data_IF_451644014458
#
_entry.id   IF_451644014458
#
_cell.length_a   1.000
_cell.length_b   1.000
_cell.length_c   1.000
_cell.angle_alpha   90.00
_cell.angle_beta   90.00
_cell.angle_gamma   90.00
#
_symmetry.space_group_name_H-M   'P 1'
#
loop_
_entity.id
_entity.type
_entity.pdbx_description
1 polymer ?
#
# COMPACT_ATOMS: atom_id res chain seq x y z
N UNK A 1 10.10 -12.50 8.85
CA UNK A 1 9.26 -13.11 9.12
C UNK A 1 7.74 -12.13 9.13
N UNK A 2 6.61 -11.97 8.89
CA UNK A 2 5.01 -11.65 8.94
C UNK A 2 4.84 -11.69 10.55
N UNK A 3 5.33 -9.90 11.07
CA UNK A 3 5.45 -9.99 12.45
C UNK A 3 3.64 -9.34 12.89
N UNK A 4 3.37 -8.47 11.95
CA UNK A 4 1.34 -8.27 12.05
C UNK A 4 0.69 -8.33 10.50
N UNK A 5 -0.04 -8.58 10.55
CA UNK A 5 -1.17 -8.93 9.63
C UNK A 5 -2.24 -8.28 9.49
N UNK A 6 -3.17 -7.97 8.17
CA UNK A 6 -4.65 -7.30 8.35
C UNK A 6 -4.88 -7.69 6.91
N UNK A 7 -6.01 -8.08 7.13
CA UNK A 7 -6.94 -8.60 6.23
C UNK A 7 -7.98 -8.45 6.04
N UNK A 8 -8.72 -7.74 5.05
CA UNK A 8 -9.87 -7.17 4.13
C UNK A 8 -10.40 -8.15 3.34
N UNK A 9 -12.02 -8.13 3.14
CA UNK A 9 -12.84 -8.75 2.47
C UNK A 9 -13.71 -7.33 1.74
N UNK A 10 -13.18 -6.98 0.40
CA UNK A 10 -13.97 -6.21 -0.79
C UNK A 10 -14.32 -6.83 -1.43
N UNK A 11 -15.78 -6.27 -1.82
CA UNK A 11 -16.86 -6.01 -2.71
C UNK A 11 -16.91 -5.24 -3.55
N UNK A 12 -16.92 -5.36 -5.11
CA UNK A 12 -17.40 -4.11 -5.92
C UNK A 12 -18.09 -4.43 -7.13
N UNK A 13 -19.05 -3.46 -7.40
CA UNK A 13 -19.66 -3.80 -8.47
C UNK A 13 -19.73 -2.51 -9.06
N UNK A 14 -20.10 -1.95 -10.50
CA UNK A 14 -20.40 -1.24 -11.65
C UNK A 14 -21.69 -0.91 -11.35
N UNK A 15 -22.74 -1.79 -11.22
CA UNK A 15 -24.42 -1.87 -11.20
C UNK A 15 -24.80 -2.17 -10.10
N UNK A 16 -24.19 -2.20 -9.21
CA UNK A 16 -24.69 -2.80 -7.82
C UNK A 16 -24.85 -2.22 -6.73
N UNK A 17 -25.12 -2.20 -5.40
CA UNK A 17 -24.96 -0.71 -4.34
C UNK A 17 -24.06 -2.05 -3.41
N UNK A 18 -23.51 -0.86 -2.37
CA UNK A 18 -22.69 -1.46 -1.06
C UNK A 18 -23.79 -1.72 -0.26
N UNK A 19 -24.91 -1.18 0.22
CA UNK A 19 -26.16 -1.16 0.75
C UNK A 19 -26.78 -2.68 0.68
N UNK A 20 -26.65 -3.41 -0.83
CA UNK A 20 -27.13 -4.36 -1.09
C UNK A 20 -26.30 -5.89 -0.40
N UNK A 21 -24.88 -5.36 -0.56
CA UNK A 21 -24.17 -6.77 0.10
C UNK A 21 -24.28 -6.46 1.87
N UNK A 22 -24.53 -5.73 2.61
CA UNK A 22 -24.91 -5.38 3.46
C UNK A 22 -25.80 -6.20 4.32
N UNK A 23 -27.38 -6.20 3.58
CA UNK A 23 -28.57 -7.18 3.27
C UNK A 23 -28.43 -8.39 3.06
N UNK A 24 -27.27 -8.87 1.98
CA UNK A 24 -27.04 -9.38 2.13
C UNK A 24 -26.62 -10.55 3.25
N UNK A 25 -25.83 -10.10 3.25
CA UNK A 25 -24.34 -10.93 4.31
C UNK A 25 -24.88 -10.92 5.77
N UNK A 26 -25.67 -9.80 5.81
CA UNK A 26 -26.55 -9.25 7.66
C UNK A 26 -24.77 -8.74 8.15
N UNK A 27 -24.22 -8.22 7.50
CA UNK A 27 -22.62 -7.59 8.38
C UNK A 27 -22.82 -6.09 7.92
N UNK A 28 -22.25 -5.39 8.94
CA UNK A 28 -22.06 -4.03 8.43
C UNK A 28 -20.43 -4.26 8.25
N UNK A 29 -20.23 -3.47 7.40
CA UNK A 29 -18.89 -2.74 6.87
C UNK A 29 -18.03 -2.23 7.63
N UNK A 30 -16.72 -2.18 7.13
CA UNK A 30 -15.75 -1.48 8.10
C UNK A 30 -15.71 -0.38 6.95
N UNK A 31 -15.97 -0.28 5.51
CA UNK A 31 -15.98 1.27 5.21
C UNK A 31 -16.57 0.69 3.83
N UNK A 32 -18.11 1.71 3.38
CA UNK A 32 -18.78 1.24 1.73
C UNK A 32 -18.60 2.88 1.08
N UNK A 33 -18.61 2.75 0.40
CA UNK A 33 -19.04 3.73 -0.72
C UNK A 33 -19.60 3.48 -1.89
N UNK A 34 -20.63 4.33 -2.62
CA UNK A 34 -21.41 4.13 -3.86
C UNK A 34 -20.55 4.92 -5.31
N UNK A 35 -20.72 4.36 -6.03
CA UNK A 35 -20.55 4.71 -7.66
C UNK A 35 -20.88 6.39 -7.46
N UNK A 36 -20.08 7.13 -8.32
CA UNK A 36 -19.97 8.64 -8.32
C UNK A 36 -19.79 9.31 -6.89
N UNK A 37 -19.47 8.57 -6.12
CA UNK A 37 -19.21 9.16 -4.51
C UNK A 37 -17.40 10.23 -5.15
N UNK A 38 -17.65 11.33 -4.73
CA UNK A 38 -15.78 12.07 -4.83
C UNK A 38 -14.68 11.15 -4.22
N UNK A 39 -13.95 10.68 -4.54
CA UNK A 39 -12.59 10.58 -3.89
C UNK A 39 -11.70 11.06 -3.76
N UNK A 40 -11.85 11.11 -2.11
CA UNK A 40 -11.18 12.17 -1.26
C UNK A 40 -11.25 13.05 -2.06
N UNK A 41 -10.07 14.46 -1.29
CA UNK A 41 -10.43 15.86 -1.13
C UNK A 41 -9.58 16.31 -2.64
N UNK A 42 -10.17 17.19 -3.90
CA UNK A 42 -9.01 17.75 -4.70
C UNK A 42 -7.71 17.96 -3.89
N UNK A 43 -6.43 17.43 -5.05
CA UNK A 43 -5.36 18.19 -4.39
C UNK A 43 -5.34 19.58 -5.40
N UNK A 44 -4.81 20.92 -4.94
CA UNK A 44 -4.64 21.70 -5.38
C UNK A 44 -4.49 21.97 -7.43
N UNK A 45 -5.26 22.72 -7.83
CA UNK A 45 -5.33 22.36 -9.43
C UNK A 45 -5.85 20.98 -10.17
N UNK A 46 -5.90 19.74 -9.58
CA UNK A 46 -6.47 18.74 -9.67
C UNK A 46 -8.37 18.54 -9.88
N UNK A 47 -8.92 18.05 -10.87
CA UNK A 47 -10.19 17.57 -10.98
C UNK A 47 -10.29 16.86 -9.89
N UNK A 48 -11.89 16.82 -9.34
CA UNK A 48 -12.27 16.14 -8.47
C UNK A 48 -12.80 14.64 -9.34
N UNK A 49 -11.80 13.48 -8.75
CA UNK A 49 -12.10 12.16 -9.21
C UNK A 49 -13.36 11.53 -8.78
N UNK A 50 -13.96 11.06 -9.25
CA UNK A 50 -15.17 10.01 -8.54
C UNK A 50 -15.05 8.68 -8.93
N UNK A 51 -15.94 7.81 -7.87
CA UNK A 51 -16.06 6.43 -7.79
C UNK A 51 -16.45 5.73 -8.72
N UNK A 52 -15.52 4.72 -9.89
CA UNK A 52 -16.40 4.41 -10.99
C UNK A 52 -17.15 3.19 -10.57
N UNK A 53 -17.04 2.66 -9.54
CA UNK A 53 -17.68 1.16 -8.40
C UNK A 53 -18.23 1.73 -7.28
N UNK A 54 -19.21 1.43 -7.12
CA UNK A 54 -19.90 1.11 -5.83
C UNK A 54 -18.66 -0.15 -4.96
N UNK A 55 -18.37 -0.02 -3.47
CA UNK A 55 -17.41 -0.70 -2.69
C UNK A 55 -18.34 -0.63 -1.40
N UNK A 56 -18.14 -2.00 -0.95
CA UNK A 56 -18.11 -3.02 0.20
C UNK A 56 -17.08 -3.45 1.31
N UNK A 57 -16.18 -2.91 1.97
CA UNK A 57 -15.37 -3.46 2.73
C UNK A 57 -15.25 -3.68 4.22
N UNK A 58 -15.11 -5.22 4.26
CA UNK A 58 -15.10 -5.81 5.94
C UNK A 58 -13.63 -5.80 6.45
N UNK A 59 -13.26 -5.19 7.50
CA UNK A 59 -11.78 -5.58 7.76
C UNK A 59 -11.85 -6.39 9.50
N UNK A 60 -11.30 -7.36 9.58
CA UNK A 60 -11.11 -7.49 10.88
C UNK A 60 -10.27 -6.99 11.58
N UNK A 61 -10.46 -6.68 12.99
CA UNK A 61 -10.05 -5.69 14.38
C UNK A 61 -8.96 -6.73 14.36
N UNK A 62 -7.64 -5.53 14.78
CA UNK A 62 -6.78 -6.12 15.11
C UNK A 62 -6.48 -7.21 15.90
N UNK A 63 -6.14 -8.44 15.95
CA UNK A 63 -5.75 -9.33 16.99
C UNK A 63 -4.52 -9.48 17.39
N UNK A 64 -3.94 -10.91 18.18
CA UNK A 64 -2.61 -10.67 18.13
C UNK A 64 -1.70 -11.06 16.65
N UNK A 65 -0.28 -10.58 17.46
CA UNK A 65 0.06 -9.95 15.86
C UNK A 65 1.01 -11.52 15.84
N UNK A 66 0.19 -12.18 14.82
CA UNK A 66 0.72 -13.21 13.78
C UNK A 66 0.33 -12.70 12.38
N UNK A 67 1.62 -13.84 11.82
CA UNK A 67 1.47 -13.48 10.44
C UNK A 67 0.01 -14.09 9.30
N UNK A 68 -0.92 -14.90 10.27
CA UNK A 68 -2.04 -15.22 9.66
C UNK A 68 -3.62 -14.97 10.64
N UNK A 69 -3.03 -14.02 11.65
CA UNK A 69 -4.17 -13.73 12.59
C UNK A 69 -5.29 -12.93 12.06
N UNK A 70 -5.09 -11.70 11.09
CA UNK A 70 -6.00 -10.81 10.48
C UNK A 70 -6.45 -12.03 9.44
N UNK A 71 -6.45 -12.93 8.88
CA UNK A 71 -6.81 -13.67 7.84
C UNK A 71 -7.82 -14.52 8.61
N UNK A 72 -7.09 -15.11 9.62
CA UNK A 72 -7.95 -16.37 10.37
C UNK A 72 -9.44 -15.30 10.96
N UNK A 73 -9.04 -14.44 11.50
CA UNK A 73 -10.59 -13.64 12.19
C UNK A 73 -11.49 -13.01 11.00
N UNK A 74 -11.28 -12.52 9.79
CA UNK A 74 -11.64 -11.90 8.66
C UNK A 74 -12.37 -13.68 8.51
N UNK A 75 -11.76 -15.25 8.26
CA UNK A 75 -12.77 -16.08 7.62
C UNK A 75 -13.49 -16.76 9.40
N UNK A 76 -13.21 -16.28 10.43
CA UNK A 76 -14.19 -16.67 11.33
C UNK A 76 -15.37 -15.50 11.19
N UNK A 77 -15.34 -14.50 11.07
CA UNK A 77 -16.35 -13.50 10.71
C UNK A 77 -17.35 -13.78 10.21
N UNK A 78 -16.50 -14.49 8.73
CA UNK A 78 -17.85 -14.86 7.47
C UNK A 78 -18.11 -16.47 7.90
N UNK A 79 -18.25 -17.24 8.60
CA UNK A 79 -18.01 -18.37 8.79
C UNK A 79 -19.62 -18.99 8.25
N UNK A 80 -20.12 -19.87 7.77
CA UNK A 80 -21.31 -19.93 7.79
C UNK A 80 -22.19 -18.85 6.61
N UNK A 81 -21.27 -17.94 5.89
CA UNK A 81 -21.75 -17.26 5.06
C UNK A 81 -21.26 -17.50 3.31
N UNK A 82 -21.16 -18.75 3.09
CA UNK A 82 -20.04 -19.12 2.12
C UNK A 82 -21.56 -19.77 0.70
N UNK A 83 -22.60 -19.24 1.12
CA UNK A 83 -23.53 -19.55 0.37
C UNK A 83 -23.99 -18.27 -0.13
N UNK A 84 -24.29 -17.38 0.74
CA UNK A 84 -24.53 -16.21 0.64
C UNK A 84 -23.05 -14.83 -0.36
N UNK A 85 -21.93 -15.76 -0.34
CA UNK A 85 -20.63 -14.97 -0.64
C UNK A 85 -21.25 -15.48 -2.22
N UNK A 86 -21.28 -16.78 -2.31
CA UNK A 86 -21.23 -17.72 -3.62
C UNK A 86 -22.73 -16.45 -4.15
N UNK A 87 -23.87 -16.39 -3.66
CA UNK A 87 -24.55 -15.69 -4.89
C UNK A 87 -23.93 -14.10 -5.49
N UNK A 88 -23.45 -13.50 -4.23
CA UNK A 88 -22.54 -12.20 -4.84
C UNK A 88 -21.76 -12.15 -5.67
N UNK A 89 -21.50 -13.37 -5.87
CA UNK A 89 -20.03 -13.21 -7.07
C UNK A 89 -20.93 -13.31 -8.27
N UNK A 90 -21.94 -13.72 -8.58
CA UNK A 90 -23.04 -13.80 -9.97
C UNK A 90 -22.61 -12.45 -10.81
N UNK A 91 -22.74 -10.96 -9.42
CA UNK A 91 -22.90 -9.35 -9.52
C UNK A 91 -21.74 -8.92 -9.05
N UNK A 92 -21.00 -9.12 -8.59
CA UNK A 92 -20.21 -8.49 -7.40
C UNK A 92 -18.85 -9.24 -8.00
N UNK A 93 -17.51 -8.26 -7.79
CA UNK A 93 -16.13 -8.29 -7.72
C UNK A 93 -15.41 -8.73 -6.36
N UNK A 94 -14.68 -9.97 -6.09
CA UNK A 94 -14.99 -10.15 -4.77
C UNK A 94 -13.50 -10.53 -4.75
N UNK A 95 -12.65 -10.03 -4.02
CA UNK A 95 -11.06 -10.39 -3.31
C UNK A 95 -11.06 -9.72 -1.76
N UNK A 96 -10.06 -10.97 -1.24
CA UNK A 96 -9.42 -10.99 0.11
C UNK A 96 -8.03 -10.46 -0.43
N UNK A 97 -8.20 -9.04 0.33
CA UNK A 97 -6.49 -8.15 0.50
C UNK A 97 -5.94 -8.83 1.82
N UNK A 98 -4.90 -8.60 1.86
CA UNK A 98 -3.85 -9.10 3.28
C UNK A 98 -2.87 -8.58 3.03
N UNK A 99 -2.64 -7.46 4.01
CA UNK A 99 -1.21 -6.74 4.28
C UNK A 99 -0.49 -7.23 5.24
N UNK A 100 0.64 -7.77 5.17
CA UNK A 100 1.34 -8.20 6.09
C UNK A 100 2.00 -7.18 6.80
N UNK A 101 2.83 -6.93 7.27
CA UNK A 101 4.25 -6.32 8.01
C UNK A 101 5.55 -7.18 8.34
N UNK A 102 6.48 -7.14 7.62
CA UNK A 102 7.53 -8.32 8.07
C UNK A 102 8.52 -6.99 8.40
N UNK A 103 9.17 -8.11 9.25
CA UNK A 103 10.77 -7.59 9.92
C UNK A 103 12.23 -8.06 9.13
N UNK A 104 11.79 -9.09 8.05
CA UNK A 104 12.80 -9.85 6.90
C UNK A 104 12.54 -9.42 5.38
N UNK A 105 14.10 -9.70 4.56
CA UNK A 105 14.03 -8.66 3.17
C UNK A 105 12.91 -10.11 2.60
N UNK A 106 13.02 -11.64 2.79
CA UNK A 106 12.26 -12.23 2.12
C UNK A 106 10.98 -12.91 3.08
N UNK A 107 10.29 -11.80 2.92
CA UNK A 107 8.64 -12.42 3.86
C UNK A 107 8.05 -13.40 3.38
N UNK A 108 8.39 -14.81 3.97
CA UNK A 108 7.39 -15.58 3.78
C UNK A 108 5.76 -15.47 4.08
N UNK A 109 5.04 -15.53 2.91
CA UNK A 109 3.52 -15.62 3.54
C UNK A 109 3.12 -17.37 3.82
N UNK A 110 3.34 -17.66 5.23
CA UNK A 110 3.02 -18.90 5.60
C UNK A 110 1.46 -19.49 5.77
N UNK A 111 0.57 -19.79 5.03
CA UNK A 111 -0.53 -20.92 5.60
C UNK A 111 -0.36 -22.37 6.02
N UNK A 112 -1.20 -22.01 6.88
CA UNK A 112 -1.50 -23.72 7.86
C UNK A 112 -2.26 -24.65 6.75
N UNK A 113 -2.47 -25.54 6.24
CA UNK A 113 -3.14 -26.31 5.71
C UNK A 113 -4.91 -25.66 6.02
N UNK A 114 -5.48 -25.51 7.21
CA UNK A 114 -6.93 -25.24 7.77
C UNK A 114 -6.61 -24.03 6.79
N UNK A 115 -6.14 -22.32 6.99
CA UNK A 115 -6.35 -21.57 6.66
C UNK A 115 -6.25 -21.41 5.16
N UNK A 116 -5.85 -22.21 4.33
CA UNK A 116 -6.28 -22.39 2.63
C UNK A 116 -6.88 -22.77 2.26
N UNK A 117 -7.98 -24.19 3.57
CA UNK A 117 -9.10 -24.33 2.97
C UNK A 117 -10.03 -23.51 3.61
N UNK A 118 -10.06 -22.81 4.27
CA UNK A 118 -11.25 -21.62 4.79
C UNK A 118 -10.78 -20.66 3.77
N UNK A 119 -9.52 -20.41 3.07
CA UNK A 119 -9.47 -19.45 2.02
C UNK A 119 -10.39 -20.41 1.05
N UNK A 120 -10.22 -21.19 0.42
CA UNK A 120 -10.89 -22.05 -1.09
C UNK A 120 -12.45 -21.83 -0.78
N UNK A 121 -12.76 -21.99 0.67
CA UNK A 121 -14.26 -22.14 0.69
C UNK A 121 -15.33 -20.72 0.68
N UNK A 122 -14.38 -19.93 0.90
CA UNK A 122 -14.85 -18.29 0.70
C UNK A 122 -14.67 -18.09 -0.75
N UNK A 123 -13.99 -18.75 -1.36
CA UNK A 123 -14.10 -18.65 -3.15
C UNK A 123 -14.09 -17.48 -3.97
N UNK A 124 -12.96 -16.36 -2.34
CA UNK A 124 -12.40 -15.07 -3.02
C UNK A 124 -11.09 -15.40 -3.75
N UNK A 125 -10.48 -14.14 -4.73
CA UNK A 125 -9.27 -13.89 -4.55
C UNK A 125 -8.56 -13.79 -3.82
N UNK A 126 -7.79 -14.26 -3.97
CA UNK A 126 -6.49 -13.56 -2.72
C UNK A 126 -5.80 -12.74 -3.02
N UNK A 127 -5.19 -12.08 -2.33
CA UNK A 127 -4.13 -10.85 -2.98
C UNK A 127 -3.73 -10.62 -1.64
N UNK A 128 -1.77 -10.63 -1.68
CA UNK A 128 -1.41 -10.30 -1.03
C UNK A 128 -0.19 -9.46 -1.19
N UNK A 129 -0.13 -8.20 0.10
CA UNK A 129 1.26 -7.40 -0.20
C UNK A 129 2.29 -7.68 1.54
N UNK A 130 3.09 -7.46 1.31
CA UNK A 130 3.96 -7.21 2.46
C UNK A 130 4.91 -6.26 2.13
N UNK A 131 4.39 -5.92 3.59
CA UNK A 131 5.47 -4.54 3.44
C UNK A 131 6.44 -4.77 4.76
N UNK A 132 7.78 -4.55 4.40
CA UNK A 132 8.95 -4.31 4.76
C UNK A 132 8.94 -3.34 6.23
N UNK A 133 9.01 -3.79 7.67
CA UNK A 133 9.20 -2.93 8.59
C UNK A 133 10.05 -2.93 9.70
N UNK A 134 11.32 -2.08 8.97
CA UNK A 134 12.17 -1.72 9.74
C UNK A 134 11.95 -0.92 11.11
N UNK A 135 12.32 -1.37 12.36
CA UNK A 135 11.88 -1.03 13.48
C UNK A 135 11.68 0.63 13.88
N UNK A 136 10.66 1.47 15.17
CA UNK A 136 10.66 2.27 15.57
C UNK A 136 11.91 2.01 16.92
N UNK A 137 13.63 2.74 15.70
CA UNK A 137 14.17 3.07 16.55
C UNK A 137 15.40 4.15 15.99
N UNK A 138 15.48 5.11 16.16
CA UNK A 138 17.28 5.87 15.51
C UNK A 138 18.05 5.11 14.69
N UNK A 139 17.57 4.65 13.36
CA UNK A 139 18.80 4.07 12.59
C UNK A 139 18.68 4.93 11.58
N UNK A 140 19.66 5.13 10.23
CA UNK A 140 19.36 5.39 8.81
C UNK A 140 18.15 5.14 8.43
N UNK A 141 17.31 6.16 7.71
CA UNK A 141 16.28 6.36 7.31
C UNK A 141 16.39 6.14 5.63
N UNK A 142 15.82 4.73 4.90
CA UNK A 142 15.28 4.98 3.90
C UNK A 142 13.38 5.34 3.56
N UNK A 143 13.73 6.29 2.57
CA UNK A 143 12.25 6.44 2.02
C UNK A 143 12.29 6.44 0.57
N UNK A 144 11.11 5.56 0.63
CA UNK A 144 10.66 5.40 -0.83
C UNK A 144 9.34 6.27 -0.88
N UNK A 145 10.18 6.96 -2.71
CA UNK A 145 8.97 7.49 -3.45
C UNK A 145 8.54 7.28 -4.74
N UNK A 146 7.37 7.23 -4.94
CA UNK A 146 6.96 7.24 -6.39
C UNK A 146 7.26 8.01 -6.79
N UNK A 147 8.03 8.55 -7.97
CA UNK A 147 7.84 9.60 -8.99
C UNK A 147 6.97 8.91 -10.36
N UNK A 148 5.88 10.40 -10.60
CA UNK A 148 5.67 10.08 -12.37
C UNK A 148 6.21 11.04 -12.33
N UNK A 149 6.97 10.76 -13.81
CA UNK A 149 7.37 11.99 -14.71
C UNK A 149 6.47 12.07 -16.20
N UNK A 150 6.59 13.12 -16.39
CA UNK A 150 5.46 13.92 -17.71
C UNK A 150 6.61 13.28 -18.85
N UNK A 151 5.59 12.63 -20.13
CA UNK A 151 6.56 12.14 -21.08
C UNK A 151 7.76 13.37 -21.92
N UNK A 152 6.80 14.26 -21.86
CA UNK A 152 8.13 15.56 -22.29
C UNK A 152 9.76 15.60 -21.61
N UNK A 153 9.57 15.38 -20.39
CA UNK A 153 10.84 15.09 -19.24
C UNK A 153 11.31 14.04 -19.37
N UNK A 154 10.18 12.19 -19.83
CA UNK A 154 11.46 11.37 -18.88
C UNK A 154 12.86 10.84 -20.08
N UNK A 155 12.84 11.83 -20.78
CA UNK A 155 13.92 11.40 -21.96
C UNK A 155 15.33 12.05 -21.27
N UNK A 156 15.27 12.99 -20.51
CA UNK A 156 16.66 13.56 -19.93
C UNK A 156 16.30 13.44 -18.06
N UNK A 157 15.18 13.02 -17.93
CA UNK A 157 14.76 12.98 -16.16
C UNK A 157 16.27 12.34 -15.80
N UNK A 158 16.60 11.00 -16.07
CA UNK A 158 17.60 10.30 -15.30
C UNK A 158 18.65 11.27 -15.25
N UNK A 159 18.90 11.80 -16.47
CA UNK A 159 20.73 12.70 -16.36
C UNK A 159 20.67 13.53 -15.29
N UNK A 160 19.10 14.31 -15.45
CA UNK A 160 18.64 15.74 -14.62
C UNK A 160 18.76 14.92 -12.98
N UNK A 161 17.84 14.11 -12.79
CA UNK A 161 18.48 13.09 -11.23
C UNK A 161 19.90 12.98 -11.33
N UNK A 162 20.77 12.18 -12.22
CA UNK A 162 22.02 12.17 -11.50
C UNK A 162 22.62 12.97 -11.51
N UNK A 163 22.42 14.46 -12.29
CA UNK A 163 23.31 15.71 -11.67
C UNK A 163 22.42 16.09 -10.55
N UNK A 164 21.25 16.33 -10.60
CA UNK A 164 20.46 17.12 -8.97
C UNK A 164 20.97 16.03 -7.55
N UNK A 165 21.24 14.82 -7.48
CA UNK A 165 20.97 14.20 -6.56
C UNK A 165 22.95 14.29 -5.98
N UNK A 166 23.62 15.14 -6.28
CA UNK A 166 25.02 15.65 -5.88
C UNK A 166 24.54 16.74 -5.31
N UNK A 167 23.47 17.74 -5.31
CA UNK A 167 23.25 18.59 -4.24
C UNK A 167 22.26 18.26 -3.30
N UNK A 168 22.48 16.93 -2.81
CA UNK A 168 21.89 16.11 -1.77
C UNK A 168 22.71 15.97 -0.68
N UNK A 169 24.38 15.94 -1.12
CA UNK A 169 25.23 15.46 -0.13
C UNK A 169 25.26 16.82 0.34
N UNK A 170 25.01 17.88 0.44
CA UNK A 170 25.10 18.65 0.94
C UNK A 170 24.19 18.58 2.38
N UNK A 171 23.38 18.10 2.06
CA UNK A 171 22.17 18.32 3.11
C UNK A 171 22.64 17.22 4.47
N UNK A 172 22.25 18.01 5.63
CA UNK A 172 22.49 17.22 6.99
C UNK A 172 21.54 16.08 7.23
N UNK A 173 22.63 14.93 7.62
CA UNK A 173 21.35 13.94 7.51
C UNK A 173 21.39 13.02 6.14
N UNK A 174 21.90 13.48 4.96
CA UNK A 174 21.71 12.58 3.61
C UNK A 174 22.80 12.14 3.93
N UNK A 175 22.44 10.50 3.46
CA UNK A 175 23.26 9.50 3.30
C UNK A 175 23.52 8.94 1.70
N UNK A 176 22.73 9.06 0.72
CA UNK A 176 22.62 8.56 -0.59
C UNK A 176 20.95 8.32 -1.32
N UNK A 177 21.55 8.33 -2.58
CA UNK A 177 19.98 8.31 -3.48
C UNK A 177 20.13 7.74 -4.48
N UNK A 178 18.97 7.19 -4.85
CA UNK A 178 19.34 5.41 -5.47
C UNK A 178 17.72 5.89 -6.90
N UNK A 179 17.89 5.25 -7.86
CA UNK A 179 16.29 5.60 -8.74
C UNK A 179 16.44 4.92 -9.92
N UNK A 180 15.08 4.02 -9.59
CA UNK A 180 15.01 2.58 -10.04
C UNK A 180 13.49 2.77 -11.27
N UNK A 181 14.00 2.71 -12.53
CA UNK A 181 12.79 2.22 -13.15
C UNK A 181 11.84 1.84 -12.95
N UNK A 182 10.39 1.80 -12.85
CA UNK A 182 9.21 0.49 -12.40
C UNK A 182 9.11 0.16 -14.06
N UNK A 183 9.21 -1.04 -14.01
CA UNK A 183 8.91 -2.13 -15.27
C UNK A 183 7.60 -2.35 -15.73
N UNK A 184 6.64 -1.54 -14.61
CA UNK A 184 5.29 -1.99 -15.16
C UNK A 184 4.41 -0.61 -15.71
N UNK A 185 5.09 0.49 -15.12
CA UNK A 185 4.42 1.59 -15.64
C UNK A 185 5.42 2.35 -16.13
N UNK A 186 5.26 2.58 -17.49
CA UNK A 186 6.20 4.03 -18.22
C UNK A 186 6.32 5.66 -17.79
N UNK A 187 7.67 6.01 -17.30
CA UNK A 187 7.04 7.56 -16.83
C UNK A 187 7.06 7.39 -15.27
N UNK A 188 6.95 6.11 -14.43
CA UNK A 188 6.89 5.89 -12.94
C UNK A 188 8.61 5.19 -12.66
N UNK A 189 8.77 6.15 -11.69
CA UNK A 189 10.47 5.84 -10.78
C UNK A 189 10.25 5.96 -9.40
N UNK A 190 10.84 4.80 -8.95
CA UNK A 190 11.43 4.79 -7.15
C UNK A 190 12.32 5.64 -7.11
N UNK A 191 11.88 6.34 -6.23
CA UNK A 191 13.59 6.80 -5.53
C UNK A 191 13.63 6.66 -4.12
N UNK A 192 14.82 6.38 -4.47
CA UNK A 192 14.87 5.44 -2.58
C UNK A 192 15.60 6.66 -2.27
N UNK A 193 15.61 7.28 -1.12
CA UNK A 193 16.67 8.51 -0.13
C UNK A 193 17.10 7.54 1.20
N UNK A 194 18.19 7.54 1.64
CA UNK A 194 18.66 7.46 2.75
C UNK A 194 19.16 8.87 3.87
N UNK A 195 18.95 8.41 4.81
CA UNK A 195 18.59 10.15 5.71
C UNK A 195 19.47 9.18 7.01
N UNK A 196 20.13 9.84 8.36
CA UNK A 196 20.42 9.37 9.47
C UNK A 196 19.08 9.56 10.14
N UNK A 197 18.16 10.69 10.09
CA UNK A 197 16.71 10.54 11.07
C UNK A 197 15.37 11.22 9.78
N UNK A 198 14.05 10.80 11.01
CA UNK A 198 13.36 10.81 9.84
C UNK A 198 12.80 12.21 10.08
N UNK A 199 13.42 13.34 10.56
CA UNK A 199 13.66 14.60 10.82
C UNK A 199 14.42 15.15 9.56
N UNK A 200 15.29 14.17 9.20
CA UNK A 200 16.09 15.25 7.94
C UNK A 200 15.82 15.08 6.72
N UNK A 201 14.91 13.61 6.65
CA UNK A 201 14.10 13.25 5.49
C UNK A 201 12.56 14.39 5.12
N UNK A 202 12.46 14.62 6.47
CA UNK A 202 11.31 15.81 5.92
C UNK A 202 11.86 17.48 6.17
N UNK A 203 13.08 17.19 5.98
CA UNK A 203 13.79 18.67 5.39
C UNK A 203 12.89 19.73 4.38
N UNK A 204 12.92 20.99 4.62
CA UNK A 204 12.41 21.81 3.76
C UNK A 204 13.54 21.84 2.34
N UNK A 205 14.80 21.70 2.26
CA UNK A 205 15.86 21.67 1.67
C UNK A 205 15.34 20.67 0.73
N UNK A 206 14.73 19.38 1.52
CA UNK A 206 14.41 18.23 0.49
C UNK A 206 13.33 17.78 -0.54
N UNK A 207 12.05 19.02 0.28
CA UNK A 207 11.24 19.23 -0.83
C UNK A 207 11.22 19.83 -1.95
N UNK A 208 11.67 20.87 -1.29
CA UNK A 208 12.69 22.07 -2.43
C UNK A 208 13.23 21.57 -3.54
N UNK A 209 14.26 20.70 -3.29
CA UNK A 209 14.81 19.64 -4.22
C UNK A 209 14.06 19.19 -5.20
N UNK A 210 12.78 17.96 -4.69
CA UNK A 210 11.92 17.76 -4.98
C UNK A 210 11.41 18.50 -6.42
N UNK A 211 10.46 19.50 -6.00
CA UNK A 211 10.30 20.49 -6.49
C UNK A 211 11.22 21.32 -7.47
N UNK A 212 12.11 20.92 -7.45
CA UNK A 212 13.28 21.62 -8.87
C UNK A 212 13.66 20.46 -9.76
N UNK A 213 12.62 18.94 -10.17
CA UNK A 213 12.99 18.27 -10.90
C UNK A 213 11.94 18.17 -11.63
N UNK A 214 12.36 18.07 -13.33
CA UNK A 214 11.60 18.61 -13.90
C UNK A 214 10.63 17.96 -14.29
N UNK A 215 9.36 18.58 -14.23
CA UNK A 215 7.94 17.52 -14.90
C UNK A 215 7.30 15.90 -13.71
N UNK A 216 8.12 16.52 -12.84
CA UNK A 216 8.49 15.52 -11.76
C UNK A 216 6.42 15.74 -10.87
N UNK A 217 5.81 14.31 -11.04
CA UNK A 217 5.05 14.68 -9.81
C UNK A 217 5.46 13.68 -8.52
N UNK A 218 5.39 14.13 -7.52
CA UNK A 218 5.96 13.42 -6.26
C UNK A 218 4.48 12.62 -5.59
N UNK A 219 4.52 11.19 -5.66
CA UNK A 219 3.83 9.92 -4.47
C UNK A 219 4.05 10.37 -2.93
N UNK A 220 2.84 10.08 -2.27
CA UNK A 220 2.92 10.11 -0.73
C UNK A 220 4.44 9.61 -0.13
N UNK A 221 5.37 9.58 0.23
CA UNK A 221 6.70 9.07 1.26
C UNK A 221 6.33 7.56 1.77
N UNK A 222 6.99 6.94 1.67
CA UNK A 222 6.95 5.54 2.65
C UNK A 222 8.21 5.52 2.98
N UNK A 223 8.62 5.45 4.07
CA UNK A 223 9.33 5.98 5.08
C UNK A 223 9.71 4.54 5.45
N UNK A 224 10.89 3.85 6.03
CA UNK A 224 11.84 2.63 6.02
C UNK A 224 13.01 3.39 7.29
N UNK A 225 13.16 2.03 8.09
CA UNK A 225 14.40 2.40 9.31
C UNK A 225 15.26 2.02 9.05
N UNK A 226 16.11 1.80 8.34
CA UNK A 226 17.32 0.99 8.60
C UNK A 226 18.12 0.90 9.81
N UNK A 227 17.98 -0.15 10.50
CA UNK A 227 18.74 -0.42 12.05
C UNK A 227 20.00 -1.42 11.68
N UNK A 228 21.29 -0.36 12.07
CA UNK A 228 22.68 -1.10 11.80
C UNK A 228 22.17 -2.34 13.49
N UNK A 229 22.47 -3.31 13.32
CA UNK A 229 22.83 -4.49 13.77
C UNK A 229 24.42 -4.33 13.95
N UNK A 230 24.78 -3.66 15.31
CA UNK A 230 26.19 -4.11 16.06
C UNK A 230 25.95 -5.80 16.00
N UNK A 231 27.12 -6.39 15.59
CA UNK A 231 26.59 -7.79 16.19
C UNK A 231 27.80 -7.49 17.34
N UNK A 232 27.45 -9.23 18.44
CA UNK A 232 27.80 -8.97 19.64
C UNK A 232 29.24 -9.74 19.28
#
# INVERSE_FOLDING_TARGET
MIIDSHASLLITSKTHTSAEVTRVLGLEPSRSWEKGEPMGKPRDGREQRYRDRSGWQLSCAEGEPSSISGFMGLASTLEGKESLLADLRAHYEMSIWWDGITDSEQPGFYFTIEALRRIAELGCDVKGSAALVFGTESGPIQNVQQLRVSEPAQAQFEEHFDNARWSLLDLEGFQGADLARAADERGTYLLTTRWATAVDADSAAFAEWCDALPGVSVGEPRRYVEVSRTAP
#
